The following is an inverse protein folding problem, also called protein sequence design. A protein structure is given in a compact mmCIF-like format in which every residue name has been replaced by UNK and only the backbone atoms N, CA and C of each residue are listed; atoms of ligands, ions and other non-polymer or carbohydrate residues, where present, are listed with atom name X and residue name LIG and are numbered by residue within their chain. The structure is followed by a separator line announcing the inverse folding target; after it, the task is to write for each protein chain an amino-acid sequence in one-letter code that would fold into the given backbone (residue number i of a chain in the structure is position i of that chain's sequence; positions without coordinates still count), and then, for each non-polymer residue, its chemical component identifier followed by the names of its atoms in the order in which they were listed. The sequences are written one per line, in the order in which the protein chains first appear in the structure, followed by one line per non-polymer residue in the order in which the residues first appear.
data_IF_893288328927
#
_entry.id   IF_893288328927
#
_cell.length_a   1.000
_cell.length_b   1.000
_cell.length_c   1.000
_cell.angle_alpha   90.00
_cell.angle_beta   90.00
_cell.angle_gamma   90.00
#
_symmetry.space_group_name_H-M   'P 1'
#
loop_
_entity.id
_entity.type
_entity.pdbx_description
1 polymer ?
#
# COMPACT_ATOMS: atom_id res chain seq x y z
N UNK A 1 -3.67 -9.67 -11.13
CA UNK A 1 -4.53 -8.35 -11.05
C UNK A 1 -4.07 -7.62 -9.50
N UNK A 2 -3.93 -6.19 -9.90
CA UNK A 2 -3.54 -5.00 -9.39
C UNK A 2 -5.12 -4.60 -8.46
N UNK A 3 -5.20 -4.66 -7.12
CA UNK A 3 -6.71 -3.61 -6.77
C UNK A 3 -6.22 -2.44 -6.24
N UNK A 4 -6.67 -1.64 -6.14
CA UNK A 4 -6.86 0.25 -5.65
C UNK A 4 -8.44 0.08 -5.20
N UNK A 5 -8.24 0.70 -3.79
CA UNK A 5 -9.45 1.49 -2.73
C UNK A 5 -8.99 2.62 -2.88
N UNK A 6 -9.82 3.30 -3.87
CA UNK A 6 -9.75 5.02 -3.71
C UNK A 6 -10.07 5.64 -2.96
N UNK A 7 -10.85 5.18 -1.99
CA UNK A 7 -11.19 4.97 -0.32
C UNK A 7 -10.21 5.26 0.44
N UNK A 8 -8.89 4.80 0.37
CA UNK A 8 -8.08 4.68 1.99
C UNK A 8 -7.33 6.05 1.70
N UNK A 9 -6.83 6.38 2.74
CA UNK A 9 -5.64 7.52 2.66
C UNK A 9 -4.33 6.62 2.94
N UNK A 10 -4.21 5.51 3.13
CA UNK A 10 -3.23 4.76 3.45
C UNK A 10 -3.20 3.40 2.51
N UNK A 11 -2.44 3.08 1.59
CA UNK A 11 -2.55 1.42 1.17
C UNK A 11 -1.74 0.73 1.68
N UNK A 12 -1.90 -0.62 1.84
CA UNK A 12 -1.24 -1.63 1.99
C UNK A 12 -0.67 -2.10 0.83
N UNK A 13 0.48 -2.75 0.63
CA UNK A 13 1.17 -3.47 -0.21
C UNK A 13 1.77 -5.15 0.15
N UNK A 14 2.39 -5.82 -0.54
CA UNK A 14 3.42 -6.70 -0.36
C UNK A 14 4.37 -6.12 -0.98
N UNK A 15 4.29 -5.62 -1.56
CA UNK A 15 5.71 -4.94 -2.44
C UNK A 15 6.70 -3.80 -1.92
N UNK A 16 7.45 -4.65 -0.41
CA UNK A 16 8.03 -3.60 0.10
C UNK A 16 9.19 -3.09 -1.51
N UNK A 17 9.52 -3.92 -2.08
CA UNK A 17 10.61 -3.17 -3.24
C UNK A 17 10.44 -2.00 -4.16
N UNK A 18 8.60 -1.79 -3.92
CA UNK A 18 8.32 -0.62 -4.95
C UNK A 18 8.00 0.31 -3.82
N UNK A 19 8.35 0.30 -2.91
CA UNK A 19 8.69 1.44 -1.75
C UNK A 19 10.05 2.05 -1.70
N UNK A 20 9.84 3.53 -2.60
CA UNK A 20 10.70 4.13 -2.31
C UNK A 20 11.72 4.70 -1.42
N UNK A 21 11.41 5.42 -0.68
CA UNK A 21 11.81 5.83 0.48
C UNK A 21 11.52 4.61 1.90
N UNK A 22 11.31 3.14 1.43
CA UNK A 22 10.94 2.18 2.62
C UNK A 22 11.83 2.38 3.95
N UNK A 23 11.10 1.96 4.89
CA UNK A 23 11.86 2.81 6.41
C UNK A 23 10.53 1.75 7.09
N UNK A 24 11.62 0.99 8.13
CA UNK A 24 11.02 -0.08 8.90
C UNK A 24 10.70 0.64 10.19
N UNK A 25 9.06 -0.08 10.52
CA UNK A 25 8.28 0.71 11.37
C UNK A 25 8.43 -0.15 12.77
N UNK A 26 7.51 0.14 14.08
CA UNK A 26 7.68 -0.74 14.95
C UNK A 26 5.82 -1.46 14.50
N UNK A 27 6.25 -2.73 14.74
CA UNK A 27 5.09 -3.82 13.77
C UNK A 27 3.72 -3.10 14.42
N UNK A 28 2.99 -3.27 13.86
CA UNK A 28 1.42 -2.48 13.83
C UNK A 28 0.41 -3.84 13.04
N UNK A 29 -0.27 -4.00 14.25
CA UNK A 29 -1.17 -4.31 13.58
C UNK A 29 -2.65 -3.89 13.27
N UNK A 30 -3.13 -4.87 11.89
CA UNK A 30 -4.46 -4.76 11.46
C UNK A 30 -5.23 -5.64 11.45
N UNK A 31 -6.80 -5.34 11.71
CA UNK A 31 -7.44 -6.56 11.67
C UNK A 31 -8.28 -6.31 10.36
N UNK A 32 -8.16 -7.18 9.17
CA UNK A 32 -8.73 -7.00 8.18
C UNK A 32 -10.42 -7.65 8.43
N UNK A 33 -11.05 -7.57 7.59
CA UNK A 33 -12.71 -7.41 7.34
C UNK A 33 -13.11 -9.13 7.90
N UNK A 34 -12.54 -9.63 7.64
CA UNK A 34 -12.39 -11.56 7.45
C UNK A 34 -12.03 -11.49 9.10
N UNK A 35 -12.09 -10.84 9.65
CA UNK A 35 -11.02 -11.19 11.23
C UNK A 35 -9.71 -11.63 10.71
N UNK A 36 -9.44 -11.70 9.48
CA UNK A 36 -7.42 -11.84 10.18
C UNK A 36 -6.76 -10.84 10.50
N UNK A 37 -5.70 -11.06 11.17
CA UNK A 37 -4.52 -9.96 12.00
C UNK A 37 -3.49 -10.23 10.93
N UNK A 38 -2.82 -8.98 9.88
CA UNK A 38 -1.69 -8.56 9.11
C UNK A 38 -1.08 -7.89 9.71
N UNK A 39 0.35 -7.47 10.00
CA UNK A 39 1.25 -6.73 10.38
C UNK A 39 2.00 -6.39 9.33
N UNK A 40 1.99 -4.64 10.08
CA UNK A 40 2.53 -3.55 8.57
C UNK A 40 4.23 -3.88 9.69
N UNK A 41 5.28 -4.20 9.02
CA UNK A 41 6.17 -3.55 9.38
C UNK A 41 7.47 -2.99 9.15
N UNK A 42 6.70 -2.29 8.20
CA UNK A 42 7.40 -1.22 7.48
C UNK A 42 6.59 -0.18 6.11
N UNK A 43 7.06 0.81 5.88
CA UNK A 43 6.34 2.12 5.40
C UNK A 43 7.08 2.41 3.87
N UNK A 44 6.55 3.66 3.53
CA UNK A 44 7.02 4.22 2.07
C UNK A 44 6.12 4.80 1.14
N UNK A 45 6.43 5.79 0.43
CA UNK A 45 5.63 6.02 -0.50
C UNK A 45 6.12 5.02 -1.73
N UNK A 46 5.11 4.35 -2.67
CA UNK A 46 4.59 3.89 -3.85
C UNK A 46 4.18 4.68 -5.25
N UNK A 47 5.08 4.68 -6.25
CA UNK A 47 4.38 5.08 -7.58
C UNK A 47 3.63 3.84 -8.30
N UNK A 48 2.35 4.55 -8.37
CA UNK A 48 0.84 3.32 -9.00
C UNK A 48 0.75 4.03 -10.53
N UNK A 49 0.59 2.95 -11.59
CA UNK A 49 -0.13 3.76 -12.74
C UNK A 49 -1.72 3.62 -12.26
N UNK A 50 -2.71 4.45 -12.27
CA UNK A 50 -3.73 4.45 -12.51
C UNK A 50 -4.90 3.52 -13.13
N UNK A 51 -5.05 2.41 -13.55
CA UNK A 51 -5.69 2.06 -14.53
C UNK A 51 -7.18 3.15 -14.94
N UNK A 52 -7.53 3.46 -16.25
CA UNK A 52 -8.03 4.58 -16.77
C UNK A 52 -7.67 5.61 -16.69
N UNK A 53 -6.92 6.09 -15.91
CA UNK A 53 -5.96 7.40 -16.15
C UNK A 53 -5.67 7.65 -17.32
N UNK A 54 -5.05 8.85 -17.86
CA UNK A 54 -3.85 9.05 -18.75
C UNK A 54 -2.60 8.53 -18.89
N UNK A 55 -2.22 7.56 -18.49
CA UNK A 55 -0.93 6.78 -17.99
C UNK A 55 -0.25 7.63 -16.63
N UNK A 56 -1.17 8.16 -15.89
CA UNK A 56 -0.64 8.98 -15.19
C UNK A 56 0.22 8.11 -13.86
N UNK A 57 1.35 8.15 -13.49
CA UNK A 57 1.75 7.89 -12.52
C UNK A 57 1.62 8.85 -11.06
N UNK A 58 0.76 8.02 -10.14
CA UNK A 58 0.28 8.59 -8.74
C UNK A 58 1.16 8.15 -7.63
N UNK A 59 1.53 9.27 -6.58
CA UNK A 59 2.10 8.74 -5.11
C UNK A 59 1.15 8.55 -4.68
N UNK A 60 1.17 7.20 -3.46
CA UNK A 60 0.49 6.89 -2.60
C UNK A 60 1.09 6.29 -1.73
#
# INVERSE_FOLDING_TARGET
IEIYDSGASVHMTPSRHRLTNYRAIKPRGIIAANNQRLNAVGMGDMNVEVPNGANRSTKV
#
